data_IF_386846804856
#
_entry.id   IF_386846804856
#
_cell.length_a   1.000
_cell.length_b   1.000
_cell.length_c   1.000
_cell.angle_alpha   90.00
_cell.angle_beta   90.00
_cell.angle_gamma   90.00
#
_symmetry.space_group_name_H-M   'P 1'
#
loop_
_entity.id
_entity.type
_entity.pdbx_description
1 polymer ?
#
# COMPACT_ATOMS: atom_id res chain seq x y z
N UNK A 1 41.71 7.09 43.04
CA UNK A 1 40.67 7.42 42.03
C UNK A 1 40.09 6.39 41.86
N UNK A 2 39.29 6.03 41.34
CA UNK A 2 39.06 4.45 40.47
C UNK A 2 38.00 5.01 39.53
N UNK A 3 38.22 4.85 38.80
CA UNK A 3 37.68 4.83 37.62
C UNK A 3 36.56 3.71 36.63
N UNK A 4 35.56 3.95 37.19
CA UNK A 4 33.79 2.32 36.75
C UNK A 4 34.29 3.02 35.71
N UNK A 5 34.37 2.45 34.40
CA UNK A 5 33.94 2.10 32.79
C UNK A 5 32.74 1.50 33.09
N UNK A 6 31.51 1.68 32.83
CA UNK A 6 30.18 1.18 32.89
C UNK A 6 29.87 0.77 30.90
N UNK A 7 30.00 0.03 30.63
CA UNK A 7 30.00 -0.62 29.03
C UNK A 7 28.11 -0.13 28.62
N UNK A 8 28.00 0.44 28.73
CA UNK A 8 26.31 1.12 28.47
C UNK A 8 26.32 0.34 26.79
N UNK A 9 25.55 -0.56 26.63
CA UNK A 9 24.68 -1.75 26.11
C UNK A 9 24.14 -0.26 25.07
N UNK A 10 24.65 -0.12 23.87
CA UNK A 10 23.82 0.23 22.75
C UNK A 10 22.82 -0.40 22.45
N UNK A 11 21.85 0.68 22.77
CA UNK A 11 20.30 -0.10 22.79
C UNK A 11 20.06 0.60 21.02
N UNK A 12 19.84 -0.54 20.29
CA UNK A 12 19.42 -0.97 19.14
C UNK A 12 17.89 -0.14 19.00
N UNK A 13 17.76 0.55 18.81
CA UNK A 13 16.12 1.68 18.24
C UNK A 13 15.76 0.53 17.15
N UNK A 14 14.75 -0.83 17.30
CA UNK A 14 14.35 -1.51 16.45
C UNK A 14 12.84 -0.50 15.61
N UNK A 15 12.90 -0.45 14.69
CA UNK A 15 11.92 0.66 14.00
C UNK A 15 10.40 -0.73 13.03
N UNK A 16 9.72 -0.86 13.88
CA UNK A 16 8.36 -1.54 13.64
C UNK A 16 8.19 -1.36 12.70
N UNK A 17 7.98 -1.83 10.91
CA UNK A 17 7.62 -2.01 9.87
C UNK A 17 6.40 -2.75 9.85
N UNK A 18 5.02 -1.66 9.66
CA UNK A 18 3.43 -2.92 9.32
C UNK A 18 3.43 -2.96 8.05
N UNK A 19 2.57 -4.09 7.10
CA UNK A 19 2.79 -4.58 5.80
C UNK A 19 1.95 -5.18 5.68
N UNK A 20 0.29 -4.87 4.99
CA UNK A 20 -0.94 -5.23 4.70
C UNK A 20 -1.10 -4.66 3.18
N UNK A 21 -1.79 -5.51 2.39
CA UNK A 21 -2.37 -5.06 0.70
C UNK A 21 -3.74 -5.85 1.19
N UNK A 22 -4.62 -5.69 -0.54
CA UNK A 22 -5.80 -6.74 -0.49
C UNK A 22 -7.08 -6.32 0.80
N UNK A 23 -6.79 -5.04 1.02
CA UNK A 23 -7.94 -4.58 1.75
C UNK A 23 -9.15 -4.86 1.26
N UNK A 24 -9.29 -3.87 -0.03
CA UNK A 24 -10.51 -4.19 -1.11
C UNK A 24 -11.83 -3.28 0.36
N UNK A 25 -11.78 -2.02 0.75
CA UNK A 25 -12.65 -1.32 1.29
C UNK A 25 -13.37 -1.37 1.09
N UNK A 26 -14.10 -1.12 -0.41
CA UNK A 26 -15.63 -1.42 -1.11
C UNK A 26 -16.17 -2.51 -1.55
N UNK A 27 -15.28 -4.03 -1.27
CA UNK A 27 -16.24 -4.99 -1.46
C UNK A 27 -17.36 -5.26 -0.64
N UNK A 28 -16.97 -4.88 0.65
CA UNK A 28 -18.12 -5.37 1.60
C UNK A 28 -19.37 -4.77 1.78
N UNK A 29 -20.51 -5.38 1.62
CA UNK A 29 -21.62 -4.26 2.10
C UNK A 29 -22.25 -4.19 2.77
N UNK A 30 -21.42 -4.07 4.12
CA UNK A 30 -22.14 -3.73 5.32
C UNK A 30 -20.75 -3.25 6.37
N UNK A 31 -19.21 -3.00 5.92
CA UNK A 31 -18.39 -2.28 6.32
C UNK A 31 -18.06 -0.96 5.94
N UNK A 32 -18.33 -0.03 6.69
CA UNK A 32 -18.01 1.39 6.05
C UNK A 32 -16.27 1.23 6.26
N UNK A 33 -15.95 2.28 5.44
CA UNK A 33 -14.56 2.89 5.83
C UNK A 33 -13.92 3.27 6.93
N UNK A 34 -14.58 3.92 7.72
CA UNK A 34 -14.60 4.26 9.20
C UNK A 34 -13.94 2.80 9.96
N UNK A 35 -14.70 1.50 9.64
CA UNK A 35 -14.08 0.85 10.55
C UNK A 35 -12.79 -0.08 10.25
N UNK A 36 -12.22 -0.02 8.65
CA UNK A 36 -11.22 -0.41 8.23
C UNK A 36 -9.92 0.56 8.91
N UNK A 37 -10.26 1.75 9.24
CA UNK A 37 -9.50 3.04 9.40
C UNK A 37 -9.67 3.02 10.84
N UNK A 38 -10.70 2.86 11.90
CA UNK A 38 -10.41 2.42 13.15
C UNK A 38 -9.73 1.06 13.29
N UNK A 39 -10.10 0.09 12.68
CA UNK A 39 -9.29 -1.40 13.09
C UNK A 39 -7.88 -1.16 12.91
N UNK A 40 -6.99 -0.88 11.84
CA UNK A 40 -5.79 -0.43 11.23
C UNK A 40 -5.48 0.20 12.26
N UNK A 41 -6.09 1.72 12.88
CA UNK A 41 -5.12 2.15 13.79
C UNK A 41 -4.76 1.16 15.26
N UNK A 42 -6.24 0.29 15.53
CA UNK A 42 -5.86 -0.15 16.61
C UNK A 42 -5.29 -0.91 16.92
N UNK A 43 -4.50 -2.01 15.74
CA UNK A 43 -3.50 -2.89 15.47
C UNK A 43 -2.54 -2.04 15.29
N UNK A 44 -2.35 -0.71 14.82
CA UNK A 44 -0.96 -0.16 14.90
C UNK A 44 -0.52 0.03 15.83
N UNK A 45 -1.45 1.03 16.94
CA UNK A 45 -1.19 1.05 18.26
C UNK A 45 -0.91 -0.20 19.07
N UNK A 46 -1.31 -1.13 19.15
CA UNK A 46 -1.47 -2.51 19.97
C UNK A 46 -0.11 -3.43 19.76
N UNK A 47 0.68 -2.86 18.40
CA UNK A 47 1.85 -4.17 18.07
C UNK A 47 2.72 -2.41 17.94
N UNK A 48 2.76 -1.36 18.69
CA UNK A 48 3.44 -0.23 18.64
C UNK A 48 4.08 -0.27 17.01
N UNK A 49 3.18 -0.29 16.00
CA UNK A 49 4.23 -0.42 14.66
C UNK A 49 4.29 1.69 14.56
N UNK A 50 5.36 1.87 13.95
CA UNK A 50 5.49 2.81 13.89
C UNK A 50 5.73 3.55 12.00
N UNK A 51 5.60 2.45 10.87
CA UNK A 51 5.38 2.91 9.82
C UNK A 51 4.33 1.84 9.36
N UNK A 52 3.42 1.95 8.42
CA UNK A 52 2.40 1.17 7.63
C UNK A 52 3.04 1.12 5.99
N UNK A 53 2.88 0.51 5.44
CA UNK A 53 2.87 0.17 3.93
C UNK A 53 1.81 -0.46 3.84
N UNK A 54 1.00 -0.16 2.60
CA UNK A 54 -0.49 -0.92 2.23
C UNK A 54 0.30 -1.05 0.69
N UNK A 55 0.41 -2.51 0.55
CA UNK A 55 1.29 -3.01 -0.64
C UNK A 55 -0.08 -3.47 -1.35
N UNK A 56 -1.16 -2.60 -1.96
CA UNK A 56 -1.90 -2.45 -3.17
C UNK A 56 -3.45 -3.35 -2.87
N UNK A 57 -3.99 -2.96 -3.88
CA UNK A 57 -5.58 -3.69 -3.65
C UNK A 57 -6.35 -2.75 -2.74
N UNK A 58 -6.21 -1.80 -2.50
CA UNK A 58 -7.14 -1.04 -1.50
C UNK A 58 -8.77 -0.99 -1.63
N UNK A 59 -8.71 -0.51 -3.07
CA UNK A 59 -10.51 -0.81 -3.50
C UNK A 59 -10.11 -0.19 -4.84
N UNK A 60 -11.42 -0.56 -5.57
CA UNK A 60 -11.94 -0.69 -7.35
C UNK A 60 -11.72 0.89 -7.95
N UNK A 61 -11.41 1.79 -6.73
CA UNK A 61 -11.40 3.46 -7.66
C UNK A 61 -10.35 3.83 -6.94
N UNK A 62 -9.10 5.04 -8.18
CA UNK A 62 -8.47 5.10 -7.24
C UNK A 62 -8.12 6.91 -6.48
N UNK A 63 -9.32 7.26 -6.47
CA UNK A 63 -9.71 8.53 -5.46
C UNK A 63 -10.16 7.73 -4.53
N UNK A 64 -10.68 6.59 -4.17
CA UNK A 64 -11.43 6.07 -2.74
C UNK A 64 -9.89 5.52 -2.31
N UNK A 65 -8.91 4.57 -2.86
CA UNK A 65 -7.91 4.30 -2.53
C UNK A 65 -6.92 5.50 -1.95
N UNK A 66 -7.07 6.70 -2.47
CA UNK A 66 -6.15 7.84 -2.06
C UNK A 66 -6.83 8.63 -0.77
N UNK A 67 -8.29 8.22 -0.58
CA UNK A 67 -8.65 9.16 0.42
C UNK A 67 -8.73 8.16 1.57
N UNK A 68 -8.77 6.81 1.41
CA UNK A 68 -8.27 6.12 2.47
C UNK A 68 -7.00 5.76 2.93
N UNK A 69 -5.45 6.12 2.14
CA UNK A 69 -4.74 6.69 2.76
C UNK A 69 -4.52 7.78 3.32
N UNK A 70 -4.94 8.92 3.11
CA UNK A 70 -4.79 10.50 3.67
C UNK A 70 -5.54 9.78 4.93
N UNK A 71 -6.65 9.51 4.96
CA UNK A 71 -7.46 9.13 6.48
C UNK A 71 -6.74 8.73 7.16
N UNK A 72 -6.13 7.09 7.02
CA UNK A 72 -5.23 6.06 7.80
C UNK A 72 -3.98 7.05 8.31
N UNK A 73 -3.67 7.92 7.63
CA UNK A 73 -1.92 8.46 7.62
C UNK A 73 -2.72 9.54 9.17
N UNK A 74 -3.62 10.37 8.79
CA UNK A 74 -4.47 11.37 9.54
C UNK A 74 -4.76 10.84 11.13
N UNK A 75 -4.92 9.53 11.16
CA UNK A 75 -5.76 8.85 12.40
C UNK A 75 -4.91 7.88 13.02
N UNK A 76 -3.90 7.56 12.72
CA UNK A 76 -2.87 6.87 13.10
C UNK A 76 -1.60 7.51 13.20
N UNK A 77 -1.63 9.18 13.05
CA UNK A 77 0.31 9.34 13.65
C UNK A 77 1.24 8.66 13.06
N UNK A 78 1.13 8.10 12.23
CA UNK A 78 2.40 7.34 11.91
C UNK A 78 2.66 7.79 10.38
N UNK A 79 3.95 7.45 9.80
CA UNK A 79 3.46 7.17 8.68
C UNK A 79 2.96 5.99 7.93
N UNK A 80 2.40 6.17 6.70
CA UNK A 80 1.52 5.34 5.67
C UNK A 80 2.06 5.72 4.82
N UNK A 81 2.77 4.77 3.64
CA UNK A 81 3.12 4.67 2.38
C UNK A 81 2.42 3.77 1.67
N UNK A 82 2.34 3.90 0.56
CA UNK A 82 1.57 2.81 -0.26
C UNK A 82 2.19 2.45 -1.29
N UNK A 83 1.79 1.51 -2.44
CA UNK A 83 1.93 0.80 -3.64
C UNK A 83 0.37 0.70 -4.10
N UNK A 84 0.15 1.37 -5.34
CA UNK A 84 -1.53 0.87 -6.03
C UNK A 84 -1.35 -0.17 -6.77
N UNK A 85 -2.34 -1.58 -6.15
CA UNK A 85 -2.52 -2.68 -6.35
C UNK A 85 -2.81 -2.50 -8.09
N UNK A 86 -3.73 -3.66 -8.84
CA UNK A 86 -4.13 -3.24 -10.06
C UNK A 86 -5.33 -2.81 -10.15
N UNK A 87 -6.16 -2.98 -8.86
CA UNK A 87 -7.83 -2.31 -8.69
C UNK A 87 -7.10 -1.10 -7.72
N UNK A 88 -6.41 -0.48 -7.69
CA UNK A 88 -6.19 0.73 -7.26
C UNK A 88 -6.29 1.70 -8.51
N UNK A 89 -6.50 0.98 -10.13
CA UNK A 89 -6.21 1.71 -10.86
C UNK A 89 -7.26 1.90 -11.77
N UNK A 90 -8.61 1.43 -11.62
CA UNK A 90 -9.92 0.79 -11.83
C UNK A 90 -10.45 2.37 -11.73
N UNK A 91 -11.44 2.44 -12.43
CA UNK A 91 -12.70 3.77 -12.25
C UNK A 91 -13.78 3.49 -13.28
N UNK A 92 -14.77 3.46 -12.64
CA UNK A 92 -16.04 3.53 -12.88
C UNK A 92 -16.34 5.23 -14.17
N UNK A 93 -16.92 5.01 -15.07
CA UNK A 93 -17.21 5.89 -16.24
C UNK A 93 -16.50 7.48 -15.95
N UNK A 94 -15.40 7.47 -16.25
CA UNK A 94 -14.68 8.57 -16.24
C UNK A 94 -13.68 8.53 -17.72
N UNK A 95 -13.06 9.34 -18.43
CA UNK A 95 -12.15 9.92 -19.46
C UNK A 95 -10.72 9.55 -18.97
N UNK A 96 -10.45 8.76 -17.73
CA UNK A 96 -9.03 9.27 -17.25
C UNK A 96 -8.33 7.45 -17.27
N UNK A 97 -7.47 7.64 -17.96
CA UNK A 97 -6.31 6.56 -18.56
C UNK A 97 -5.69 5.69 -17.15
N UNK A 98 -5.40 4.76 -17.30
CA UNK A 98 -4.46 4.52 -16.35
C UNK A 98 -2.95 5.11 -15.87
N UNK A 99 -2.93 5.44 -16.97
CA UNK A 99 -1.43 6.35 -17.18
C UNK A 99 -1.54 7.92 -16.50
N UNK A 100 -2.69 8.18 -16.46
CA UNK A 100 -2.97 9.58 -15.76
C UNK A 100 -3.39 8.73 -14.17
N UNK A 101 -3.94 8.18 -14.07
CA UNK A 101 -4.08 7.62 -12.73
C UNK A 101 -2.64 7.47 -12.16
N UNK A 102 -1.46 6.82 -12.91
CA UNK A 102 -0.09 6.43 -12.10
C UNK A 102 0.33 7.86 -12.27
N UNK A 103 0.46 8.91 -12.96
CA UNK A 103 1.02 10.17 -13.02
C UNK A 103 0.08 11.26 -11.33
N UNK A 104 -1.11 10.38 -11.00
CA UNK A 104 -1.72 10.98 -9.94
C UNK A 104 -1.17 10.92 -8.64
N UNK A 105 -0.52 9.60 -8.92
CA UNK A 105 -0.38 8.54 -7.68
C UNK A 105 1.22 9.08 -7.44
N UNK A 106 1.99 8.91 -8.51
CA UNK A 106 3.18 9.23 -8.26
C UNK A 106 3.74 11.04 -7.64
N UNK A 107 2.67 11.92 -8.37
CA UNK A 107 2.53 13.13 -7.89
C UNK A 107 2.10 13.11 -6.08
N UNK A 108 1.80 12.17 -5.73
CA UNK A 108 1.67 11.77 -3.85
C UNK A 108 2.68 11.58 -3.30
N UNK A 109 3.37 12.26 -1.94
CA UNK A 109 4.78 11.77 -0.79
C UNK A 109 4.31 10.30 -0.67
N UNK A 110 2.84 10.34 -0.53
CA UNK A 110 2.92 8.95 0.34
C UNK A 110 2.85 7.54 -0.61
N UNK A 111 2.86 7.53 -2.29
CA UNK A 111 3.04 7.06 -3.45
C UNK A 111 4.50 6.43 -3.51
N UNK A 112 5.10 5.39 -3.09
CA UNK A 112 6.41 4.90 -3.45
C UNK A 112 6.87 4.57 -4.98
N UNK A 113 5.74 4.36 -6.20
CA UNK A 113 6.15 4.30 -6.81
C UNK A 113 7.11 5.64 -7.84
N UNK A 114 8.26 5.55 -7.77
CA UNK A 114 9.02 7.32 -8.42
C UNK A 114 9.53 7.95 -7.06
N UNK A 115 8.96 7.38 -6.00
CA UNK A 115 9.26 8.26 -4.82
C UNK A 115 9.81 7.08 -3.54
N UNK A 116 11.28 6.50 -3.66
CA UNK A 116 12.26 5.83 -2.42
C UNK A 116 11.20 6.89 -1.17
N UNK A 117 11.16 5.97 0.23
CA UNK A 117 10.84 6.37 1.15
C UNK A 117 12.18 6.08 2.10
N UNK A 118 12.87 7.14 2.39
CA UNK A 118 14.17 6.73 3.36
C UNK A 118 14.28 6.55 4.49
N UNK A 119 14.71 5.77 5.16
CA UNK A 119 14.53 5.48 6.65
C UNK A 119 15.25 5.75 7.42
N UNK A 120 17.06 5.55 6.91
CA UNK A 120 18.12 6.03 7.63
C UNK A 120 19.34 6.10 6.34
N UNK A 121 20.49 5.95 6.66
CA UNK A 121 21.85 6.05 5.86
C UNK A 121 21.98 4.31 5.26
N UNK A 122 21.38 3.55 5.76
CA UNK A 122 21.42 1.90 5.29
C UNK A 122 20.27 1.64 5.07
N UNK A 123 19.36 2.29 4.83
CA UNK A 123 17.70 1.58 4.36
C UNK A 123 17.05 2.52 3.78
N UNK A 124 15.99 2.16 2.31
CA UNK A 124 15.30 2.75 2.23
C UNK A 124 14.19 1.88 1.27
N UNK A 125 12.47 2.15 1.16
CA UNK A 125 11.82 1.82 0.30
C UNK A 125 11.40 2.13 -0.70
N UNK A 126 11.52 0.89 -1.48
CA UNK A 126 11.02 1.11 -2.73
C UNK A 126 9.84 0.79 -3.09
N UNK A 127 9.03 1.17 -4.08
CA UNK A 127 7.58 0.22 -4.65
C UNK A 127 7.43 0.46 -5.89
N UNK A 128 6.83 -0.41 -6.95
CA UNK A 128 6.48 -0.83 -8.01
C UNK A 128 5.20 -1.66 -8.24
N UNK A 129 4.39 -1.63 -9.00
CA UNK A 129 3.05 -1.67 -9.19
C UNK A 129 2.68 -2.93 -9.34
N UNK A 130 4.26 -3.36 -10.26
CA UNK A 130 4.66 -4.78 -10.93
C UNK A 130 3.53 -5.58 -12.12
N UNK A 131 3.06 -4.24 -13.11
CA UNK A 131 1.73 -4.58 -14.03
C UNK A 131 2.68 -5.75 -14.85
N UNK A 132 1.80 -6.49 -15.08
CA UNK A 132 1.73 -7.70 -16.00
C UNK A 132 2.27 -7.91 -17.58
N UNK A 133 3.07 -8.00 -18.00
CA UNK A 133 3.24 -8.65 -19.34
C UNK A 133 2.52 -9.92 -20.59
N UNK A 134 1.80 -10.36 -19.29
CA UNK A 134 1.79 -11.35 -19.71
C UNK A 134 2.66 -12.90 -20.06
N UNK A 135 3.72 -12.62 -19.64
CA UNK A 135 4.92 -13.45 -20.18
C UNK A 135 4.30 -15.34 -19.26
N UNK A 136 3.93 -14.96 -18.13
CA UNK A 136 3.81 -16.07 -17.36
C UNK A 136 2.30 -16.74 -17.58
N UNK A 137 2.01 -16.00 -18.81
CA UNK A 137 0.48 -16.97 -19.26
C UNK A 137 0.42 -18.26 -19.22
N UNK A 138 -0.38 -19.14 -19.13
CA UNK A 138 -0.37 -20.79 -19.23
C UNK A 138 -1.50 -20.68 -20.61
N UNK A 139 -0.86 -21.46 -21.48
CA UNK A 139 -1.41 -21.73 -22.77
C UNK A 139 -2.65 -21.81 -22.70
N UNK A 140 -3.51 -22.22 -22.37
CA UNK A 140 -4.95 -22.61 -22.15
C UNK A 140 -6.01 -21.32 -21.86
N UNK A 141 -5.07 -20.66 -21.76
CA UNK A 141 -5.81 -19.27 -21.68
C UNK A 141 -5.97 -18.58 -23.27
N UNK A 142 -6.60 -17.65 -24.41
CA UNK A 142 -6.46 -17.17 -25.40
C UNK A 142 -6.55 -15.65 -25.06
N UNK A 143 -5.82 -15.14 -25.90
CA UNK A 143 -5.50 -13.28 -25.62
C UNK A 143 -6.76 -12.76 -25.47
N UNK A 144 -7.80 -13.25 -25.71
CA UNK A 144 -9.09 -12.63 -25.70
C UNK A 144 -9.66 -12.75 -23.90
N UNK A 145 -9.39 -13.62 -23.74
CA UNK A 145 -9.80 -14.40 -22.39
C UNK A 145 -9.14 -13.72 -21.30
N UNK A 146 -7.76 -13.46 -21.53
CA UNK A 146 -6.53 -12.00 -20.81
C UNK A 146 -6.76 -11.32 -20.72
N UNK A 147 -7.36 -10.57 -21.76
CA UNK A 147 -7.80 -9.02 -22.24
C UNK A 147 -8.92 -8.56 -21.48
N UNK A 148 -10.08 -9.68 -21.40
CA UNK A 148 -11.07 -9.82 -20.51
C UNK A 148 -10.59 -9.62 -18.85
N UNK A 149 -9.53 -9.65 -18.31
CA UNK A 149 -9.64 -9.80 -17.44
C UNK A 149 -10.04 -10.52 -16.12
N UNK A 150 -10.87 -11.39 -16.64
CA UNK A 150 -11.79 -12.50 -15.46
C UNK A 150 -11.55 -13.62 -15.70
N UNK A 151 -11.27 -14.54 -14.22
CA UNK A 151 -11.65 -15.89 -14.59
C UNK A 151 -12.39 -16.72 -13.20
N UNK A 152 -13.11 -17.01 -13.48
CA UNK A 152 -13.90 -17.72 -11.90
C UNK A 152 -13.82 -16.69 -10.66
N UNK A 153 -14.58 -15.78 -11.03
CA UNK A 153 -15.07 -14.91 -10.27
C UNK A 153 -13.92 -13.60 -10.00
N UNK A 154 -12.43 -14.28 -10.05
CA UNK A 154 -11.43 -13.55 -9.88
C UNK A 154 -11.51 -12.49 -10.96
N UNK A 155 -10.66 -11.37 -11.11
CA UNK A 155 -10.23 -10.26 -11.77
C UNK A 155 -9.08 -9.68 -11.72
N UNK A 156 -8.27 -9.05 -13.06
CA UNK A 156 -6.94 -8.64 -12.74
C UNK A 156 -7.09 -7.01 -13.42
#
# INVERSE_FOLDING_TARGET
MMFIVLKVKEWVVKMKIGVISDLHIDRHSHLMLKAYITTLCDVVKQRDIEMLIIAGDISNHYQRSYQFIKQLKANSEISVVFIPGNHDFWIDETDQSSAEILEFYQSKAECLIGNPHIINDSWAIVGHTGCYDYSYTDSRFSQYKIERGQHYGGTW
#
